data_IF_356476929404
#
_entry.id   IF_356476929404
#
_cell.length_a   1.000
_cell.length_b   1.000
_cell.length_c   1.000
_cell.angle_alpha   90.00
_cell.angle_beta   90.00
_cell.angle_gamma   90.00
#
_symmetry.space_group_name_H-M   'P 1'
#
loop_
_entity.id
_entity.type
_entity.pdbx_description
1 polymer ?
#
# COMPACT_ATOMS: atom_id res chain seq x y z
N UNK A 1 15.81 -22.37 8.65
CA UNK A 1 15.27 -21.23 9.98
C UNK A 1 15.87 -19.89 9.62
N UNK A 2 15.11 -19.49 8.74
CA UNK A 2 16.07 -18.21 8.17
C UNK A 2 15.47 -16.68 9.62
N UNK A 3 16.56 -16.83 10.46
CA UNK A 3 16.59 -15.74 11.63
C UNK A 3 16.19 -13.84 10.43
N UNK A 4 15.50 -13.57 10.78
CA UNK A 4 15.27 -12.27 10.45
C UNK A 4 15.94 -11.45 11.91
N UNK A 5 17.22 -10.95 11.42
CA UNK A 5 17.58 -10.28 12.43
C UNK A 5 17.17 -8.88 12.58
N UNK A 6 15.91 -8.75 13.81
CA UNK A 6 15.71 -7.27 14.14
C UNK A 6 16.40 -5.98 14.05
N UNK A 7 16.79 -5.55 13.13
CA UNK A 7 18.14 -4.71 12.89
C UNK A 7 16.88 -3.57 12.27
N UNK A 8 16.80 -2.19 12.94
CA UNK A 8 16.88 -0.78 12.15
C UNK A 8 14.95 -0.79 12.08
N UNK A 9 14.47 0.11 13.51
CA UNK A 9 13.50 0.77 13.84
C UNK A 9 12.40 0.54 12.34
N UNK A 10 11.59 1.72 12.75
CA UNK A 10 10.40 2.17 11.79
C UNK A 10 10.68 1.52 10.33
N UNK A 11 9.93 0.78 9.62
CA UNK A 11 9.92 1.24 7.92
C UNK A 11 9.27 2.02 7.79
N UNK A 12 9.90 2.83 6.87
CA UNK A 12 9.65 4.22 6.61
C UNK A 12 9.42 3.88 5.16
N UNK A 13 7.85 4.57 4.38
CA UNK A 13 7.30 4.19 3.12
C UNK A 13 7.16 5.90 2.97
N UNK A 14 7.72 6.38 1.80
CA UNK A 14 7.24 7.84 1.35
C UNK A 14 6.33 7.84 -0.19
N UNK A 15 4.94 7.76 0.32
CA UNK A 15 3.67 8.12 -0.65
C UNK A 15 2.64 7.12 0.21
N UNK A 16 1.87 7.80 0.15
CA UNK A 16 0.24 7.61 0.89
C UNK A 16 -0.62 6.94 -0.33
N UNK A 17 -0.02 6.80 -1.63
CA UNK A 17 -0.55 6.44 -2.50
C UNK A 17 -1.26 4.79 -2.36
N UNK A 18 -2.15 4.05 -3.28
CA UNK A 18 -2.64 2.64 -3.17
C UNK A 18 -1.22 1.39 -3.24
N UNK A 19 -0.13 1.77 -3.82
CA UNK A 19 0.84 0.90 -3.86
C UNK A 19 1.67 0.98 -2.00
N UNK A 20 1.73 2.20 -1.48
CA UNK A 20 2.46 2.39 -0.67
C UNK A 20 1.38 2.22 0.73
N UNK A 21 -0.08 2.17 0.89
CA UNK A 21 -0.96 2.05 1.95
C UNK A 21 -0.72 0.44 1.59
N UNK A 22 -0.72 -0.03 0.70
CA UNK A 22 -0.69 -1.54 -0.19
C UNK A 22 0.69 -2.23 1.32
N UNK A 23 2.11 -2.03 0.36
CA UNK A 23 3.17 -2.12 1.40
C UNK A 23 3.06 -2.09 2.82
N UNK A 24 2.29 -1.01 3.20
CA UNK A 24 2.42 -0.57 4.61
C UNK A 24 1.24 -2.09 5.25
N UNK A 25 0.04 -2.09 5.02
CA UNK A 25 -0.30 -2.94 5.25
C UNK A 25 -0.10 -4.29 5.45
N UNK A 26 0.25 -4.97 4.47
CA UNK A 26 1.20 -6.51 4.31
C UNK A 26 2.04 -6.46 5.74
N UNK A 27 3.29 -5.14 5.69
CA UNK A 27 3.91 -5.44 6.35
C UNK A 27 3.57 -5.24 7.99
N UNK A 28 2.59 -4.06 8.61
CA UNK A 28 1.70 -4.61 9.45
C UNK A 28 1.48 -5.54 9.68
N UNK A 29 0.38 -6.82 8.80
CA UNK A 29 0.10 -7.59 9.44
C UNK A 29 1.54 -8.50 9.54
N UNK A 30 2.76 -8.73 9.10
CA UNK A 30 3.49 -9.33 9.24
C UNK A 30 4.18 -9.01 10.57
N UNK A 31 3.89 -8.15 11.39
CA UNK A 31 4.62 -7.60 13.02
C UNK A 31 5.39 -6.25 13.06
N UNK A 32 5.63 -5.83 11.25
CA UNK A 32 6.74 -4.73 11.43
C UNK A 32 5.75 -3.26 11.89
N UNK A 33 6.58 -2.56 12.61
CA UNK A 33 6.13 -1.26 12.48
C UNK A 33 6.40 -0.79 11.57
N UNK A 34 5.24 0.27 10.76
CA UNK A 34 5.48 0.75 9.71
C UNK A 34 5.29 2.55 10.03
N UNK A 35 5.93 3.45 9.03
CA UNK A 35 5.34 4.94 9.12
C UNK A 35 5.33 5.44 7.61
N UNK A 36 4.23 5.69 7.36
CA UNK A 36 3.39 6.20 6.25
C UNK A 36 3.79 7.40 6.03
N UNK A 37 4.41 8.33 5.20
CA UNK A 37 4.95 9.91 4.89
C UNK A 37 3.92 10.16 3.52
N UNK A 38 3.03 11.03 3.48
CA UNK A 38 2.72 11.84 2.33
C UNK A 38 2.96 13.27 2.03
N UNK A 39 3.39 13.89 1.13
CA UNK A 39 3.20 15.02 0.92
C UNK A 39 2.26 16.03 1.11
N UNK A 40 1.01 15.31 0.77
CA UNK A 40 -0.31 16.05 0.35
C UNK A 40 -1.18 15.76 1.93
N UNK A 41 -1.83 16.49 2.29
CA UNK A 41 -2.94 16.31 3.12
C UNK A 41 -3.66 14.76 3.34
N UNK A 42 -4.14 14.16 2.12
CA UNK A 42 -4.85 13.06 2.38
C UNK A 42 -4.00 12.02 0.80
N UNK A 43 -4.61 10.68 1.15
CA UNK A 43 -4.16 9.53 0.66
C UNK A 43 -4.59 9.50 -0.62
N UNK A 44 -4.01 9.16 -2.00
CA UNK A 44 -4.70 9.28 -3.40
C UNK A 44 -4.75 10.39 -4.15
N UNK A 45 -4.43 11.55 -3.17
CA UNK A 45 -5.00 12.98 -3.24
C UNK A 45 -3.54 13.68 -4.61
N UNK A 46 -2.36 12.67 -5.27
CA UNK A 46 -2.19 12.92 -6.31
C UNK A 46 -2.53 13.30 -7.90
N UNK A 47 -4.22 12.59 -7.97
CA UNK A 47 -4.76 12.92 -8.89
C UNK A 47 -5.91 12.72 -8.87
N UNK A 48 -6.32 14.31 -8.07
CA UNK A 48 -7.40 14.96 -7.42
C UNK A 48 -8.21 14.25 -6.39
N UNK A 49 -7.35 13.54 -5.86
CA UNK A 49 -8.55 12.85 -4.71
C UNK A 49 -8.73 11.02 -5.47
N UNK A 50 -8.41 11.24 -6.66
CA UNK A 50 -8.93 9.56 -7.24
C UNK A 50 -7.70 8.82 -7.20
N UNK A 51 -7.40 7.64 -7.02
CA UNK A 51 -6.37 6.53 -7.19
C UNK A 51 -6.13 6.12 -8.15
N UNK A 52 -5.94 7.21 -9.23
CA UNK A 52 -6.37 6.56 -10.81
C UNK A 52 -7.41 5.63 -10.87
N UNK A 53 -7.77 6.35 -11.88
CA UNK A 53 -9.27 5.72 -12.60
C UNK A 53 -8.84 4.15 -12.70
N UNK A 54 -9.71 3.11 -11.17
CA UNK A 54 -9.71 1.78 -10.63
C UNK A 54 -10.60 1.45 -11.77
N UNK A 55 -10.00 1.13 -13.25
CA UNK A 55 -11.02 1.39 -14.16
C UNK A 55 -10.39 -0.12 -14.84
N UNK A 56 -11.44 -0.85 -14.93
CA UNK A 56 -10.63 -2.15 -16.09
C UNK A 56 -10.54 -1.27 -17.84
N UNK A 57 -9.73 -1.04 -17.92
CA UNK A 57 -9.14 -0.31 -19.40
C UNK A 57 -8.57 -1.48 -20.04
N UNK A 58 -8.36 -2.67 -19.55
CA UNK A 58 -7.31 -3.84 -20.26
C UNK A 58 -7.72 -4.98 -19.29
N UNK A 59 -8.61 -5.62 -18.53
CA UNK A 59 -8.96 -6.34 -18.32
C UNK A 59 -10.05 -6.74 -17.72
N UNK A 60 -10.54 -8.21 -18.38
CA UNK A 60 -12.54 -8.52 -18.00
C UNK A 60 -12.54 -8.71 -15.70
N UNK A 61 -11.26 -8.99 -15.16
CA UNK A 61 -11.10 -9.18 -13.67
C UNK A 61 -11.51 -7.64 -13.58
N UNK A 62 -12.50 -7.67 -12.19
CA UNK A 62 -13.07 -6.41 -11.35
C UNK A 62 -12.04 -6.48 -10.50
N UNK A 63 -10.74 -5.01 -10.31
CA UNK A 63 -9.75 -4.92 -9.66
C UNK A 63 -10.30 -4.71 -8.13
N UNK A 64 -11.26 -4.40 -7.92
CA UNK A 64 -11.25 -4.78 -6.45
C UNK A 64 -11.70 -6.05 -5.92
N UNK A 65 -11.72 -7.67 -6.73
CA UNK A 65 -11.80 -8.49 -6.59
C UNK A 65 -10.59 -9.17 -6.38
N UNK A 66 -9.35 -8.11 -7.72
CA UNK A 66 -8.05 -8.42 -7.53
C UNK A 66 -7.43 -8.30 -6.40
N UNK A 67 -7.68 -7.04 -5.69
CA UNK A 67 -7.45 -6.51 -4.84
C UNK A 67 -7.63 -7.19 -3.49
N UNK A 68 -9.06 -8.11 -3.36
CA UNK A 68 -9.11 -8.97 -2.24
C UNK A 68 -8.35 -9.96 -2.46
N UNK A 69 -8.23 -10.27 -3.37
CA UNK A 69 -7.58 -11.82 -3.53
C UNK A 69 -5.88 -11.42 -2.85
N UNK A 70 -5.37 -10.28 -3.43
CA UNK A 70 -4.14 -9.95 -2.73
C UNK A 70 -4.35 -9.98 -1.27
N UNK A 71 -5.35 -9.82 -0.50
CA UNK A 71 -5.94 -9.83 1.27
C UNK A 71 -5.78 -8.26 1.32
N UNK A 72 -5.75 -7.62 0.21
CA UNK A 72 -6.55 -5.84 1.07
C UNK A 72 -7.74 -5.58 0.68
#
# INVERSE_FOLDING_TARGET
MVTVSDTDGPIQIMGAGLSGLAAAIILAKAGREVHVHDIRNDSGARFDGDFQGIENWTSDEDFLDEMREWGI
#
